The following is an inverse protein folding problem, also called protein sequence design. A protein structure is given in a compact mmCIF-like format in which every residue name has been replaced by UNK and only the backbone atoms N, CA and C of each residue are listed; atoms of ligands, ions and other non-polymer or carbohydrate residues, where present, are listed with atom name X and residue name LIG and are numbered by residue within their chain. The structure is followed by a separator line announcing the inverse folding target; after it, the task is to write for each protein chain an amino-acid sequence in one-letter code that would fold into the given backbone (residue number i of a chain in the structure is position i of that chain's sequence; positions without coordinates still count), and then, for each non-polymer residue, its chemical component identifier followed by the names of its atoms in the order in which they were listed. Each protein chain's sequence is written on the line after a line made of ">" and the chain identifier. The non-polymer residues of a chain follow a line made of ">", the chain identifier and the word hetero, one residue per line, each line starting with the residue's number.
data_IF_164326746864
#
_entry.id   IF_164326746864
#
_cell.length_a   1.000
_cell.length_b   1.000
_cell.length_c   1.000
_cell.angle_alpha   90.00
_cell.angle_beta   90.00
_cell.angle_gamma   90.00
#
_symmetry.space_group_name_H-M   'P 1'
#
loop_
_entity.id
_entity.type
_entity.pdbx_description
1 polymer ?
#
# COMPACT_ATOMS: atom_id res chain seq x y z
N UNK A 1 27.14 42.94 -23.32
CA UNK A 1 27.81 42.27 -23.46
C UNK A 1 26.19 41.48 -23.75
N UNK A 2 26.00 40.76 -25.32
CA UNK A 2 25.48 39.55 -25.48
C UNK A 2 26.35 38.14 -25.57
N UNK A 3 25.22 37.70 -24.75
CA UNK A 3 25.49 36.40 -24.59
C UNK A 3 25.13 35.46 -25.86
N UNK A 4 25.60 35.16 -27.14
CA UNK A 4 25.23 33.96 -27.73
C UNK A 4 25.47 32.54 -27.51
N UNK A 5 24.50 31.86 -27.39
CA UNK A 5 23.91 30.83 -26.83
C UNK A 5 24.34 29.36 -27.98
N UNK A 6 25.62 28.66 -28.16
CA UNK A 6 26.54 28.01 -29.27
C UNK A 6 25.71 26.63 -28.98
N UNK A 7 25.16 26.43 -29.70
CA UNK A 7 24.34 25.19 -29.81
C UNK A 7 25.08 24.30 -30.13
N UNK A 8 25.82 23.12 -29.52
CA UNK A 8 26.87 22.43 -30.13
C UNK A 8 25.96 20.61 -29.86
N UNK A 9 25.46 20.33 -31.60
CA UNK A 9 24.63 18.98 -31.32
C UNK A 9 25.18 17.74 -30.95
N UNK A 10 24.78 17.22 -29.80
CA UNK A 10 25.83 15.83 -29.64
C UNK A 10 25.25 15.19 -30.39
N UNK A 11 26.03 14.12 -31.03
CA UNK A 11 25.74 12.70 -31.53
C UNK A 11 24.66 12.06 -31.01
N UNK A 12 23.48 11.13 -31.66
CA UNK A 12 23.19 10.51 -30.85
C UNK A 12 23.47 8.82 -30.63
N UNK A 13 24.63 8.63 -31.18
CA UNK A 13 25.36 7.35 -30.55
C UNK A 13 25.74 8.05 -29.22
N UNK A 14 26.36 9.11 -28.50
CA UNK A 14 27.29 9.62 -27.53
C UNK A 14 26.31 9.84 -26.56
N UNK A 15 24.77 10.34 -26.35
CA UNK A 15 23.88 10.04 -25.77
C UNK A 15 23.23 9.14 -25.76
N UNK A 16 23.38 7.80 -26.66
CA UNK A 16 23.13 6.74 -25.87
C UNK A 16 24.12 5.71 -25.13
N UNK A 17 25.79 6.15 -25.11
CA UNK A 17 26.67 6.16 -24.60
C UNK A 17 26.52 6.26 -23.34
N UNK A 18 26.15 7.25 -22.94
CA UNK A 18 25.38 8.31 -21.37
C UNK A 18 24.49 7.77 -20.48
N UNK A 19 23.47 7.66 -21.64
CA UNK A 19 22.27 7.02 -21.06
C UNK A 19 22.14 5.73 -20.99
N UNK A 20 22.73 4.91 -21.41
CA UNK A 20 22.74 2.98 -21.23
C UNK A 20 23.14 3.05 -19.75
N UNK A 21 24.47 3.19 -19.46
CA UNK A 21 24.93 3.30 -18.09
C UNK A 21 24.03 3.69 -17.57
N UNK A 22 23.68 4.88 -17.33
CA UNK A 22 22.52 5.26 -15.83
C UNK A 22 21.26 4.71 -16.09
N UNK A 23 20.56 4.36 -17.08
CA UNK A 23 19.46 3.60 -17.22
C UNK A 23 19.91 1.63 -16.62
N UNK A 24 21.10 1.36 -16.79
CA UNK A 24 21.33 0.58 -16.53
C UNK A 24 21.84 0.41 -14.99
N UNK A 25 22.32 1.45 -14.40
CA UNK A 25 22.51 1.62 -13.05
C UNK A 25 21.64 1.83 -12.15
N UNK A 26 20.32 2.70 -12.98
CA UNK A 26 19.36 2.78 -12.05
C UNK A 26 18.40 1.47 -12.03
N UNK A 27 18.37 0.48 -13.11
CA UNK A 27 17.97 -0.94 -13.72
C UNK A 27 18.77 -1.86 -12.33
N UNK A 28 19.92 -1.75 -12.27
CA UNK A 28 20.20 -2.69 -11.41
C UNK A 28 20.58 -2.41 -9.87
N UNK A 29 20.21 -0.76 -9.71
CA UNK A 29 20.19 0.08 -8.22
C UNK A 29 18.55 -0.14 -7.79
N UNK A 30 17.97 -0.01 -8.61
CA UNK A 30 16.37 0.15 -7.96
C UNK A 30 15.62 -1.01 -8.76
N UNK A 31 16.04 -1.99 -9.12
CA UNK A 31 14.90 -2.77 -9.88
C UNK A 31 14.10 -1.94 -10.58
N UNK A 32 12.96 -2.57 -11.84
CA UNK A 32 11.65 -2.12 -11.82
C UNK A 32 11.40 -0.55 -12.18
N UNK A 33 11.07 0.00 -13.38
CA UNK A 33 10.99 1.06 -13.73
C UNK A 33 9.06 1.18 -13.35
N UNK A 34 8.87 2.23 -12.96
CA UNK A 34 7.43 1.81 -12.13
C UNK A 34 6.87 3.51 -13.47
N UNK A 35 5.72 2.85 -13.89
CA UNK A 35 5.21 4.14 -14.11
C UNK A 35 3.48 4.43 -13.71
N UNK A 36 3.56 6.13 -13.45
CA UNK A 36 2.04 6.33 -13.20
C UNK A 36 1.15 6.69 -14.23
N UNK A 37 0.28 6.07 -13.57
CA UNK A 37 -0.88 6.71 -14.02
C UNK A 37 -2.19 7.51 -14.19
N UNK A 38 -2.15 8.89 -14.52
CA UNK A 38 -3.03 9.33 -14.12
C UNK A 38 -4.13 8.92 -13.91
N UNK A 39 -4.92 9.45 -12.90
CA UNK A 39 -6.78 9.58 -12.38
C UNK A 39 -7.14 10.52 -12.28
N UNK A 40 -8.44 10.27 -12.22
CA UNK A 40 -9.79 11.33 -11.72
C UNK A 40 -8.72 12.15 -10.40
N UNK A 41 -9.22 13.23 -9.87
CA UNK A 41 -9.01 13.80 -8.96
C UNK A 41 -7.45 14.05 -8.49
N UNK A 42 -6.26 14.35 -10.16
CA UNK A 42 -5.30 14.68 -9.68
C UNK A 42 -4.19 13.58 -9.19
N UNK A 43 -4.89 12.37 -8.74
CA UNK A 43 -4.22 11.28 -8.27
C UNK A 43 -3.41 10.22 -8.84
N UNK A 44 -2.27 9.52 -8.63
CA UNK A 44 -1.96 8.43 -9.77
C UNK A 44 -1.59 7.18 -8.88
N UNK A 45 -1.85 6.10 -10.09
CA UNK A 45 -1.50 4.69 -9.75
C UNK A 45 -0.08 4.70 -9.81
N UNK A 46 0.38 3.86 -9.06
CA UNK A 46 1.42 3.17 -9.66
C UNK A 46 1.88 2.15 -10.13
N UNK A 47 2.38 1.56 -11.52
CA UNK A 47 2.36 0.16 -12.13
C UNK A 47 4.05 -0.06 -12.46
N UNK A 48 3.98 -1.57 -12.62
CA UNK A 48 5.24 -1.98 -13.28
C UNK A 48 5.30 -1.52 -14.77
N UNK A 49 6.40 -1.51 -15.41
CA UNK A 49 6.44 -0.73 -16.86
C UNK A 49 6.11 -1.73 -17.29
N UNK A 50 5.83 -3.09 -17.22
CA UNK A 50 5.23 -4.27 -18.47
C UNK A 50 4.10 -4.03 -18.26
N UNK A 51 3.08 -3.79 -17.27
CA UNK A 51 1.77 -3.45 -17.22
C UNK A 51 1.62 -2.50 -17.83
N UNK A 52 2.13 -1.79 -17.90
CA UNK A 52 1.81 0.29 -18.21
C UNK A 52 1.07 0.61 -19.82
N UNK A 53 1.56 -0.16 -20.87
CA UNK A 53 1.30 -0.12 -22.14
C UNK A 53 -0.16 -0.46 -22.15
N UNK A 54 -0.71 -1.59 -21.68
CA UNK A 54 -2.15 -2.34 -21.33
C UNK A 54 -2.83 -1.29 -20.34
N UNK A 55 -2.73 -0.79 -19.14
CA UNK A 55 -3.29 -0.21 -18.51
C UNK A 55 -3.27 0.86 -18.99
N UNK A 56 -2.68 1.66 -19.94
CA UNK A 56 -2.27 3.15 -20.23
C UNK A 56 -3.73 3.13 -20.85
N UNK A 57 -4.15 2.26 -21.93
CA UNK A 57 -5.42 2.38 -22.75
C UNK A 57 -6.78 3.12 -22.44
N UNK A 58 -7.08 2.85 -21.30
CA UNK A 58 -8.25 2.83 -20.65
C UNK A 58 -8.04 4.02 -19.52
N UNK A 59 -9.23 4.75 -19.62
CA UNK A 59 -9.25 6.05 -18.23
C UNK A 59 -10.09 5.12 -17.24
N UNK A 60 -9.04 5.49 -16.10
CA UNK A 60 -8.89 5.31 -14.34
C UNK A 60 -9.44 6.21 -13.89
N UNK A 61 -10.55 6.45 -12.85
CA UNK A 61 -10.29 7.09 -11.56
C UNK A 61 -10.53 6.49 -10.53
N UNK A 62 -9.93 7.02 -9.17
CA UNK A 62 -9.58 7.04 -8.17
C UNK A 62 -11.14 6.58 -7.08
N UNK A 63 -11.61 5.57 -6.84
CA UNK A 63 -11.97 5.41 -5.80
C UNK A 63 -12.02 4.92 -4.59
N UNK A 64 -12.79 5.63 -3.14
CA UNK A 64 -12.34 4.89 -1.63
C UNK A 64 -13.23 4.22 -1.49
N UNK A 65 -12.74 3.42 -0.77
CA UNK A 65 -13.03 2.21 -0.26
C UNK A 65 -12.92 1.90 1.32
N UNK A 66 -13.46 1.29 2.36
CA UNK A 66 -12.76 0.90 3.62
C UNK A 66 -11.68 2.75 4.13
N UNK A 67 -11.44 3.10 3.81
CA UNK A 67 -10.75 3.93 3.91
C UNK A 67 -9.14 4.01 2.99
N UNK A 68 -9.27 3.12 1.88
CA UNK A 68 -8.49 2.65 1.26
C UNK A 68 -8.55 3.35 -0.42
N UNK A 69 -7.77 4.05 -1.14
CA UNK A 69 -8.10 4.79 -2.49
C UNK A 69 -7.48 3.76 -3.51
N UNK A 70 -8.54 3.37 -4.33
CA UNK A 70 -8.18 2.27 -5.37
C UNK A 70 -8.19 2.72 -6.86
N UNK A 71 -7.83 2.17 -7.68
CA UNK A 71 -7.94 2.57 -9.45
C UNK A 71 -8.63 1.92 -9.97
N UNK A 72 -9.97 2.08 -10.51
CA UNK A 72 -11.23 1.48 -10.67
C UNK A 72 -11.27 2.36 -12.12
N UNK A 73 -11.66 1.10 -13.31
CA UNK A 73 -12.01 1.49 -14.50
C UNK A 73 -13.69 1.00 -14.54
N UNK A 74 -14.34 1.54 -15.58
CA UNK A 74 -15.38 0.52 -15.90
C UNK A 74 -15.67 0.62 -17.38
N UNK A 75 -16.34 -0.73 -17.39
CA UNK A 75 -16.18 -1.09 -18.78
C UNK A 75 -17.55 -2.21 -19.27
N UNK A 76 -18.60 -1.85 -20.53
CA UNK A 76 -19.31 -2.99 -20.63
C UNK A 76 -19.58 -4.44 -21.68
N UNK A 77 -19.83 -5.49 -20.40
CA UNK A 77 -20.20 -6.70 -21.28
C UNK A 77 -21.57 -7.14 -21.00
N UNK A 78 -21.76 -7.57 -22.19
CA UNK A 78 -23.13 -7.78 -22.36
C UNK A 78 -24.41 -6.77 -22.20
N UNK A 79 -24.11 -5.61 -22.37
CA UNK A 79 -25.22 -4.41 -22.38
C UNK A 79 -25.00 -4.10 -20.68
N UNK A 80 -24.28 -4.72 -19.86
CA UNK A 80 -24.56 -3.84 -18.56
C UNK A 80 -22.91 -3.88 -18.27
N UNK A 81 -23.18 -2.46 -17.35
CA UNK A 81 -21.56 -1.60 -17.09
C UNK A 81 -21.54 -2.58 -15.77
N UNK A 82 -20.14 -2.73 -15.68
CA UNK A 82 -19.90 -3.34 -14.87
C UNK A 82 -18.19 -2.53 -14.50
N UNK A 83 -17.56 -2.92 -13.33
CA UNK A 83 -16.51 -2.07 -12.58
C UNK A 83 -15.40 -3.10 -12.75
N UNK A 84 -14.15 -2.97 -13.03
CA UNK A 84 -12.73 -3.57 -12.51
C UNK A 84 -11.65 -2.40 -11.73
N UNK A 85 -11.21 -3.13 -10.83
CA UNK A 85 -9.69 -2.67 -10.19
C UNK A 85 -8.69 -3.13 -11.00
N UNK A 86 -7.87 -2.06 -11.10
CA UNK A 86 -6.63 -2.16 -11.33
C UNK A 86 -5.50 -3.66 -10.99
N UNK A 87 -5.46 -3.59 -9.97
CA UNK A 87 -5.08 -4.63 -8.76
C UNK A 87 -5.41 -5.92 -9.52
N UNK A 88 -7.12 -6.10 -9.64
CA UNK A 88 -7.59 -7.37 -10.34
C UNK A 88 -7.11 -7.64 -11.68
N UNK A 89 -7.13 -6.18 -12.76
CA UNK A 89 -6.92 -6.68 -14.44
C UNK A 89 -5.28 -7.22 -14.25
N UNK A 90 -4.38 -7.05 -13.26
CA UNK A 90 -3.05 -7.17 -13.39
C UNK A 90 -2.72 -8.35 -13.45
N UNK A 91 -3.64 -8.56 -12.33
CA UNK A 91 -2.89 -9.80 -11.30
C UNK A 91 -4.21 -11.30 -12.11
N UNK A 92 -5.27 -10.89 -12.63
CA UNK A 92 -6.23 -11.80 -13.07
C UNK A 92 -6.76 -12.92 -11.74
N UNK A 93 -7.08 -12.49 -10.90
CA UNK A 93 -7.01 -13.76 -10.04
C UNK A 93 -8.26 -14.92 -9.86
N UNK A 94 -8.30 -16.11 -9.64
CA UNK A 94 -9.36 -16.68 -9.84
C UNK A 94 -10.31 -16.67 -9.23
N UNK A 95 -11.58 -17.25 -9.81
CA UNK A 95 -13.27 -17.19 -8.65
C UNK A 95 -13.07 -16.75 -7.71
N UNK A 96 -13.35 -16.52 -6.33
CA UNK A 96 -13.41 -16.59 -4.96
C UNK A 96 -12.10 -15.84 -4.76
N UNK A 97 -11.12 -15.72 -4.98
CA UNK A 97 -9.74 -14.78 -4.76
C UNK A 97 -9.70 -13.27 -4.91
N UNK A 98 -9.32 -12.63 -3.46
CA UNK A 98 -8.88 -11.25 -4.04
C UNK A 98 -7.84 -11.00 -3.90
N UNK A 99 -7.00 -9.68 -4.43
CA UNK A 99 -5.62 -9.39 -4.54
C UNK A 99 -5.58 -8.24 -3.54
N UNK A 100 -4.57 -8.48 -2.49
CA UNK A 100 -4.73 -7.86 -1.47
C UNK A 100 -3.23 -7.06 -1.72
N UNK A 101 -3.18 -6.03 -1.01
CA UNK A 101 -2.07 -5.10 -1.34
C UNK A 101 -1.28 -5.17 0.25
N UNK A 102 -0.15 -5.68 0.35
CA UNK A 102 1.06 -6.05 1.26
C UNK A 102 1.36 -4.61 1.65
N UNK A 103 1.41 -3.42 1.28
CA UNK A 103 1.79 -1.98 2.07
C UNK A 103 0.35 -1.37 2.09
N UNK A 104 -1.08 -2.04 1.97
CA UNK A 104 -1.96 -1.17 1.90
C UNK A 104 -2.53 -0.15 1.39
N UNK A 105 -1.76 0.55 -0.08
CA UNK A 105 -1.68 1.46 -0.99
C UNK A 105 -2.56 1.24 -1.86
N UNK A 106 -3.78 0.82 -2.11
CA UNK A 106 -4.38 0.67 -2.94
C UNK A 106 -4.21 1.31 -4.51
N UNK A 107 -3.30 2.49 -4.48
CA UNK A 107 -2.65 3.05 -5.73
C UNK A 107 -1.33 2.57 -6.35
N UNK A 108 -1.24 1.47 -5.17
CA UNK A 108 0.88 0.96 -5.58
C UNK A 108 0.00 -0.24 -6.01
N UNK A 109 -0.53 -0.27 -7.37
CA UNK A 109 -0.56 -1.28 -8.15
C UNK A 109 0.87 -2.51 -9.05
N UNK A 110 1.79 -2.18 -8.22
CA UNK A 110 3.01 -2.87 -9.00
C UNK A 110 3.16 -4.41 -8.22
N UNK A 111 3.27 -5.07 -8.86
CA UNK A 111 3.18 -6.84 -8.46
C UNK A 111 4.05 -7.32 -7.76
N UNK A 112 4.82 -6.81 -7.20
CA UNK A 112 5.52 -7.07 -5.65
C UNK A 112 4.61 -6.75 -4.77
N UNK A 113 4.15 -5.43 -4.72
CA UNK A 113 3.44 -5.22 -3.73
C UNK A 113 2.11 -6.26 -4.01
N UNK A 114 1.10 -6.37 -4.97
CA UNK A 114 0.75 -7.55 -4.95
C UNK A 114 0.53 -8.88 -4.73
N UNK A 115 -0.71 -9.46 -4.29
CA UNK A 115 -1.10 -10.95 -3.63
C UNK A 115 -1.98 -11.40 -4.02
N UNK A 116 -2.43 -12.60 -4.58
CA UNK A 116 -3.54 -13.44 -4.18
C UNK A 116 -4.14 -13.71 -2.88
N UNK A 117 -4.97 -13.55 -2.18
CA UNK A 117 -5.36 -13.86 -0.79
C UNK A 117 -6.57 -14.37 -0.74
N UNK A 118 -7.47 -15.22 -0.13
CA UNK A 118 -8.67 -15.13 0.25
C UNK A 118 -9.09 -14.13 1.01
N UNK A 119 -10.53 -14.14 1.22
CA UNK A 119 -10.61 -13.18 2.28
C UNK A 119 -10.44 -12.62 3.46
N UNK A 120 -10.16 -14.40 3.81
CA UNK A 120 -9.69 -14.33 5.17
C UNK A 120 -8.30 -13.77 5.05
N UNK A 121 -7.31 -14.13 4.27
CA UNK A 121 -6.12 -13.60 4.59
C UNK A 121 -5.77 -12.31 4.19
N UNK A 122 -6.73 -11.58 3.43
CA UNK A 122 -6.90 -10.20 3.31
C UNK A 122 -7.17 -9.54 4.76
N UNK A 123 -8.06 -9.78 5.65
CA UNK A 123 -8.39 -9.52 6.60
C UNK A 123 -7.28 -9.61 7.42
N UNK A 124 -6.84 -10.16 7.61
CA UNK A 124 -5.34 -11.14 8.66
C UNK A 124 -4.32 -9.36 8.34
N UNK A 125 -4.10 -9.27 6.83
CA UNK A 125 -3.48 -8.35 6.54
C UNK A 125 -3.90 -6.84 6.77
N UNK A 126 -5.51 -6.64 7.66
CA UNK A 126 -5.98 -5.62 7.73
C UNK A 126 -5.32 -4.73 8.72
N UNK A 127 -4.72 -3.28 8.60
CA UNK A 127 -4.60 -2.54 9.69
C UNK A 127 -5.51 -2.32 10.92
N UNK A 128 -4.84 -1.59 11.98
CA UNK A 128 -5.96 -1.65 13.37
C UNK A 128 -6.57 0.22 12.67
N UNK A 129 -7.81 0.50 12.74
CA UNK A 129 -8.49 1.74 12.86
C UNK A 129 -8.47 2.47 14.24
N UNK A 130 -7.03 3.60 13.83
CA UNK A 130 -7.62 4.64 14.76
C UNK A 130 -8.29 5.03 15.75
N UNK A 131 -8.19 5.41 16.57
CA UNK A 131 -9.46 5.70 17.83
C UNK A 131 -10.22 4.51 18.30
N UNK A 132 -10.48 3.08 17.37
CA UNK A 132 -11.44 2.10 17.55
C UNK A 132 -10.69 1.26 18.91
N UNK A 133 -11.68 1.30 20.11
CA UNK A 133 -11.37 0.40 21.16
C UNK A 133 -10.54 0.86 21.94
N UNK A 134 -10.11 0.61 22.98
CA UNK A 134 -9.55 0.75 24.08
C UNK A 134 -7.65 0.98 23.94
N UNK A 135 -7.19 0.28 22.71
CA UNK A 135 -5.97 0.15 22.41
C UNK A 135 -5.50 0.82 21.13
N UNK A 136 -4.65 1.66 21.32
CA UNK A 136 -3.81 1.76 19.67
C UNK A 136 -3.06 0.44 18.73
N UNK A 137 -2.75 -0.29 19.67
CA UNK A 137 -2.53 -1.48 19.00
C UNK A 137 -3.78 -2.82 18.50
N UNK A 138 -3.19 -3.59 17.49
CA UNK A 138 -4.24 -4.42 16.98
C UNK A 138 -4.37 -5.99 17.63
N UNK A 139 -5.06 -6.23 17.99
CA UNK A 139 -5.76 -7.55 18.36
C UNK A 139 -5.37 -7.54 20.14
N UNK A 140 -5.18 -6.31 20.55
CA UNK A 140 -5.24 -5.72 21.95
C UNK A 140 -6.16 -4.90 22.43
N UNK A 141 -6.73 -5.00 23.58
CA UNK A 141 -8.03 -4.63 24.54
C UNK A 141 -7.61 -4.34 25.60
N UNK A 142 -8.18 -3.07 26.69
CA UNK A 142 -7.98 -2.87 28.05
C UNK A 142 -9.34 -3.78 28.49
N UNK A 143 -9.20 -4.58 30.06
CA UNK A 143 -9.61 -5.06 30.39
C UNK A 143 -10.30 -4.47 32.06
N UNK A 144 -11.08 -3.42 31.90
CA UNK A 144 -11.81 -3.56 32.91
C UNK A 144 -11.38 -3.65 34.40
N UNK A 145 -11.93 -4.84 34.97
CA UNK A 145 -12.19 -5.81 35.49
C UNK A 145 -11.26 -6.01 36.09
N UNK A 146 -10.34 -7.03 35.32
CA UNK A 146 -8.75 -7.28 36.10
C UNK A 146 -7.64 -5.73 35.74
N UNK A 147 -8.09 -4.89 35.32
CA UNK A 147 -7.10 -3.43 35.24
C UNK A 147 -5.65 -4.10 34.53
N UNK A 148 -5.96 -4.49 33.60
CA UNK A 148 -5.09 -5.44 32.22
C UNK A 148 -5.24 -5.34 30.97
N UNK A 149 -3.99 -4.75 30.22
CA UNK A 149 -4.13 -5.17 28.87
C UNK A 149 -4.85 -6.77 28.44
N UNK A 150 -4.95 -7.21 27.42
CA UNK A 150 -5.24 -8.61 27.17
C UNK A 150 -4.87 -8.42 25.41
N UNK A 151 -4.68 -9.80 24.85
CA UNK A 151 -4.17 -9.76 23.38
C UNK A 151 -4.89 -10.88 22.56
N UNK A 152 -5.60 -10.90 21.63
CA UNK A 152 -6.74 -11.59 21.15
C UNK A 152 -6.23 -11.85 19.62
N UNK A 153 -5.99 -12.87 18.98
CA UNK A 153 -6.34 -12.86 17.48
C UNK A 153 -7.45 -14.00 17.00
N UNK A 154 -7.81 -13.49 15.84
CA UNK A 154 -9.21 -14.51 14.90
C UNK A 154 -8.64 -15.21 14.22
N UNK A 155 -8.32 -16.53 14.31
CA UNK A 155 -7.71 -17.77 13.27
C UNK A 155 -9.28 -18.91 12.68
N UNK A 156 -9.43 -18.67 11.34
CA UNK A 156 -10.52 -19.62 10.80
C UNK A 156 -11.83 -19.02 11.70
N UNK A 157 -12.56 -18.02 12.15
CA UNK A 157 -13.65 -17.68 12.80
C UNK A 157 -13.35 -18.13 14.00
N UNK A 158 -12.48 -18.74 14.55
CA UNK A 158 -12.15 -18.59 16.11
C UNK A 158 -11.63 -17.40 16.98
N UNK A 159 -11.52 -16.84 18.05
CA UNK A 159 -11.02 -16.27 18.93
C UNK A 159 -10.31 -17.21 19.91
N UNK A 160 -8.71 -16.52 19.92
CA UNK A 160 -7.42 -17.14 20.22
C UNK A 160 -7.40 -15.68 21.51
N UNK A 161 -7.13 -16.30 22.82
CA UNK A 161 -7.14 -15.36 24.57
C UNK A 161 -5.20 -15.77 24.29
N UNK A 162 -4.52 -14.73 23.91
CA UNK A 162 -3.40 -14.73 24.21
C UNK A 162 -3.06 -14.21 25.38
N UNK A 163 -3.38 -14.00 26.16
CA UNK A 163 -3.17 -13.93 28.23
C UNK A 163 -3.58 -12.28 28.35
N UNK A 164 -2.89 -12.08 29.45
CA UNK A 164 -3.58 -11.13 29.92
C UNK A 164 -1.73 -10.50 30.35
N UNK A 165 -1.87 -8.67 30.13
CA UNK A 165 -0.27 -8.38 30.55
C UNK A 165 -0.95 -7.02 31.29
N UNK A 166 0.52 -6.53 31.89
CA UNK A 166 0.04 -5.17 32.56
C UNK A 166 0.52 -4.08 31.93
N UNK A 167 1.27 -4.21 30.60
CA UNK A 167 1.38 -3.16 29.78
C UNK A 167 1.23 -3.74 28.13
N UNK A 168 0.61 -2.45 27.79
CA UNK A 168 -0.04 -2.38 26.09
C UNK A 168 0.92 -3.11 25.08
N UNK A 169 2.26 -2.49 25.31
CA UNK A 169 2.97 -3.01 24.64
C UNK A 169 3.36 -4.62 24.23
N UNK A 170 3.52 -5.15 25.63
CA UNK A 170 3.30 -6.14 25.78
C UNK A 170 2.62 -7.73 25.29
N UNK A 171 0.95 -7.10 25.34
CA UNK A 171 -0.01 -7.45 24.68
C UNK A 171 0.60 -7.50 23.09
N UNK A 172 0.93 -6.03 22.55
CA UNK A 172 1.19 -6.19 21.03
C UNK A 172 2.12 -7.01 20.85
N UNK A 173 3.26 -6.82 21.55
CA UNK A 173 4.23 -8.20 21.10
C UNK A 173 3.77 -9.60 20.88
N UNK A 174 2.79 -10.07 22.01
CA UNK A 174 2.12 -11.18 22.13
C UNK A 174 1.19 -11.53 20.61
N UNK A 175 0.89 -10.37 20.17
CA UNK A 175 -0.12 -10.01 18.96
C UNK A 175 0.77 -10.26 18.17
N UNK A 176 2.05 -9.68 17.38
CA UNK A 176 2.46 -9.53 16.77
C UNK A 176 3.50 -11.49 16.56
N UNK A 177 3.89 -11.92 17.27
CA UNK A 177 4.12 -13.18 17.86
C UNK A 177 3.13 -14.25 17.18
N UNK A 178 2.03 -14.59 17.53
CA UNK A 178 0.88 -14.90 16.92
C UNK A 178 0.53 -14.79 15.73
N UNK A 179 0.54 -13.64 15.38
CA UNK A 179 -0.07 -12.79 13.89
C UNK A 179 1.07 -13.61 12.53
N UNK A 180 2.30 -13.31 12.87
CA UNK A 180 3.38 -13.60 12.45
C UNK A 180 3.25 -15.53 12.27
N UNK A 181 2.96 -16.14 13.40
CA UNK A 181 2.91 -18.05 13.28
C UNK A 181 1.88 -17.96 12.53
N UNK A 182 0.37 -17.74 13.01
CA UNK A 182 -0.72 -17.85 11.87
C UNK A 182 -1.28 -17.20 10.90
N UNK A 183 -0.51 -16.44 10.64
CA UNK A 183 -0.63 -15.50 9.48
C UNK A 183 0.16 -15.34 8.02
N UNK A 184 1.37 -15.32 8.67
CA UNK A 184 2.60 -15.57 8.17
C UNK A 184 2.74 -14.36 7.51
N UNK A 185 3.04 -14.63 5.90
CA UNK A 185 3.40 -13.30 5.02
C UNK A 185 2.15 -12.26 5.36
N UNK A 186 0.89 -12.58 5.31
CA UNK A 186 -0.72 -11.88 5.44
C UNK A 186 -0.35 -11.09 6.92
N UNK A 187 0.41 -11.37 7.75
CA UNK A 187 0.50 -10.44 8.78
C UNK A 187 0.43 -9.40 8.84
N UNK A 188 -0.40 -8.21 9.61
CA UNK A 188 -0.29 -7.07 9.51
C UNK A 188 0.47 -7.43 11.46
N UNK A 189 1.35 -6.92 11.35
CA UNK A 189 2.18 -6.57 12.57
C UNK A 189 1.92 -4.99 13.47
N UNK A 190 2.48 -4.90 14.52
CA UNK A 190 1.93 -3.68 15.55
C UNK A 190 3.77 -2.89 15.16
N UNK A 191 4.33 -3.75 15.51
CA UNK A 191 6.20 -3.46 15.45
C UNK A 191 6.31 -3.61 14.07
N UNK A 192 7.17 -2.94 12.66
CA UNK A 192 7.69 -2.80 11.85
C UNK A 192 9.22 -3.63 12.53
N UNK A 193 8.89 -4.90 11.91
CA UNK A 193 10.74 -5.25 12.04
C UNK A 193 11.16 -4.37 10.87
N UNK A 194 12.28 -3.63 12.27
CA UNK A 194 13.19 -2.60 11.31
C UNK A 194 13.68 -1.74 10.53
N UNK A 195 12.29 -1.52 9.56
CA UNK A 195 12.21 -0.86 8.72
C UNK A 195 11.55 0.17 8.18
N UNK A 196 10.77 1.28 9.37
CA UNK A 196 10.19 2.22 9.00
C UNK A 196 11.23 3.08 9.67
N UNK A 197 12.22 3.09 9.96
CA UNK A 197 12.84 4.20 10.88
C UNK A 197 14.07 4.66 9.53
N UNK A 198 14.43 4.34 8.80
CA UNK A 198 15.37 4.06 7.31
C UNK A 198 14.63 5.14 5.93
N UNK A 199 13.14 5.72 6.39
CA UNK A 199 12.19 6.25 5.28
C UNK A 199 12.15 7.83 6.21
N UNK A 200 12.98 8.95 5.79
CA UNK A 200 13.23 10.62 6.14
C UNK A 200 11.46 10.48 6.02
N UNK A 201 11.17 11.59 6.99
CA UNK A 201 9.46 11.53 7.40
C UNK A 201 8.64 12.49 5.76
N UNK A 202 9.59 13.27 4.87
CA UNK A 202 10.00 13.82 4.11
C UNK A 202 9.15 13.16 2.86
N UNK A 203 9.52 11.66 2.81
CA UNK A 203 9.21 10.83 1.72
C UNK A 203 7.98 9.99 1.90
N UNK A 204 7.38 9.80 3.22
CA UNK A 204 6.58 9.17 3.62
C UNK A 204 5.50 9.62 2.91
N UNK A 205 4.64 10.93 2.41
CA UNK A 205 3.55 11.43 2.30
C UNK A 205 3.40 11.61 0.57
N UNK A 206 4.77 11.56 0.23
CA UNK A 206 5.21 11.56 -1.54
C UNK A 206 5.42 9.99 -2.01
N UNK A 207 5.43 8.67 -1.35
CA UNK A 207 5.60 7.34 -1.58
C UNK A 207 3.81 6.58 -0.85
N UNK A 208 3.46 6.89 0.32
CA UNK A 208 2.65 6.43 0.29
C UNK A 208 0.70 7.59 0.34
N UNK A 209 1.20 8.15 -0.57
CA UNK A 209 0.25 9.06 -0.76
C UNK A 209 -1.15 9.72 0.02
N UNK A 210 -0.87 9.53 1.18
CA UNK A 210 -1.72 9.55 2.14
C UNK A 210 -2.00 11.09 2.28
N UNK A 211 -2.89 11.54 2.41
CA UNK A 211 -3.89 13.12 2.77
C UNK A 211 -2.58 13.24 4.16
N UNK A 212 -2.19 14.35 4.22
CA UNK A 212 -1.62 15.03 5.06
C UNK A 212 -2.49 14.74 6.25
N UNK A 213 -1.93 13.92 7.40
CA UNK A 213 -2.78 14.50 8.49
C UNK A 213 -3.28 16.21 8.47
N UNK A 214 -4.73 16.35 8.32
CA UNK A 214 -4.68 18.23 8.79
C UNK A 214 -4.54 18.37 9.90
N UNK A 215 -3.58 19.15 10.01
CA UNK A 215 -3.77 20.02 10.98
C UNK A 215 -5.45 20.91 10.92
N UNK A 216 -6.79 20.12 12.02
CA UNK A 216 -7.45 20.93 12.19
C UNK A 216 -7.54 21.95 12.82
N UNK A 217 -6.85 23.24 12.22
CA UNK A 217 -7.20 24.51 12.85
C UNK A 217 -8.79 24.79 13.16
N UNK A 218 -8.90 24.47 14.27
CA UNK A 218 -10.12 25.34 14.89
C UNK A 218 -10.96 26.61 14.22
N UNK A 219 -12.40 26.79 13.29
CA UNK A 219 -12.06 28.21 13.17
C UNK A 219 -12.52 29.13 14.46
N UNK A 220 -11.82 29.29 14.81
CA UNK A 220 -12.14 30.91 15.94
C UNK A 220 -13.56 31.39 16.00
N UNK A 221 -14.05 31.50 16.90
CA UNK A 221 -15.53 32.72 17.43
C UNK A 221 -14.93 33.91 17.78
#
# INVERSE_FOLDING_TARGET
>A
MLKIPVYIPIPDFIALIVLSPILFYRWLKFGLSFMRIKLSRGLFAIVDARDYLKLYMYNWYAKESGGTVYARRTYYENGRKKEISMHRQIMDPQKGFCIDHRNHIGLDNRRANLREATTAQNNYNRRKIPGQGSSIYKGVMFHKGHRKFYASIKVNGRKIFLGYFDNEIDAAKAYDKAAKFYFGKFASLNFDSEQASSIPDKYKNAVFGLPAAGVVQSPER
#
